data_IF_143085330241
#
_entry.id   IF_143085330241
#
_cell.length_a   1.000
_cell.length_b   1.000
_cell.length_c   1.000
_cell.angle_alpha   90.00
_cell.angle_beta   90.00
_cell.angle_gamma   90.00
#
_symmetry.space_group_name_H-M   'P 1'
#
loop_
_entity.id
_entity.type
_entity.pdbx_description
1 polymer ?
#
# COMPACT_ATOMS: atom_id res chain seq x y z
N UNK A 1 -14.36 -44.34 30.39
CA UNK A 1 -14.18 -43.19 30.10
C UNK A 1 -13.80 -43.51 28.29
N UNK A 2 -14.50 -43.14 27.42
CA UNK A 2 -14.29 -42.74 26.07
C UNK A 2 -13.61 -41.15 26.05
N UNK A 3 -12.59 -40.91 24.71
CA UNK A 3 -11.97 -39.61 24.91
C UNK A 3 -12.76 -38.73 23.59
N UNK A 4 -13.15 -37.58 24.13
CA UNK A 4 -14.11 -36.88 23.76
C UNK A 4 -13.42 -36.29 22.25
N UNK A 5 -13.73 -36.78 20.96
CA UNK A 5 -13.10 -35.85 19.84
C UNK A 5 -13.06 -34.65 20.04
N UNK A 6 -12.10 -33.84 19.82
CA UNK A 6 -12.55 -32.21 19.74
C UNK A 6 -13.07 -32.23 17.89
N UNK A 7 -14.12 -30.99 17.76
CA UNK A 7 -14.49 -30.84 16.69
C UNK A 7 -13.12 -30.29 15.50
N UNK A 8 -13.12 -30.63 14.72
CA UNK A 8 -11.79 -30.49 13.43
C UNK A 8 -12.73 -28.89 13.20
N UNK A 9 -12.17 -27.77 13.00
CA UNK A 9 -12.45 -26.66 12.91
C UNK A 9 -12.14 -26.58 11.06
N UNK A 10 -13.57 -26.47 10.71
CA UNK A 10 -13.94 -26.65 9.07
C UNK A 10 -13.91 -25.28 8.46
N UNK A 11 -12.88 -24.38 8.85
CA UNK A 11 -12.71 -23.06 8.14
C UNK A 11 -12.68 -23.59 6.37
N UNK A 12 -13.12 -22.91 5.81
CA UNK A 12 -13.26 -22.63 4.37
C UNK A 12 -12.62 -22.27 4.01
N UNK A 13 -11.52 -22.76 2.69
CA UNK A 13 -10.34 -22.18 2.50
C UNK A 13 -10.59 -20.88 1.94
N UNK A 14 -10.21 -19.70 2.36
CA UNK A 14 -10.22 -18.44 1.67
C UNK A 14 -10.52 -18.10 0.59
N UNK A 15 -11.11 -17.39 -0.25
CA UNK A 15 -11.38 -17.76 -1.48
C UNK A 15 -9.69 -16.86 -1.85
N UNK A 16 -9.04 -16.93 -2.97
CA UNK A 16 -7.47 -15.91 -2.99
C UNK A 16 -8.30 -14.54 -3.38
N UNK A 17 -9.49 -14.44 -3.71
CA UNK A 17 -9.84 -12.64 -3.92
C UNK A 17 -9.96 -12.36 -1.97
N UNK A 18 -10.80 -13.03 -1.20
CA UNK A 18 -10.57 -13.21 0.01
C UNK A 18 -9.33 -12.92 0.73
N UNK A 19 -8.67 -13.61 0.51
CA UNK A 19 -7.22 -13.25 0.84
C UNK A 19 -6.37 -12.21 0.75
N UNK A 20 -6.70 -11.45 -0.38
CA UNK A 20 -6.31 -10.21 -0.99
C UNK A 20 -6.46 -9.10 -0.50
N UNK A 21 -8.19 -9.49 -0.15
CA UNK A 21 -8.90 -7.82 1.40
C UNK A 21 -8.53 -8.39 2.34
N UNK A 22 -8.34 -9.92 2.67
CA UNK A 22 -8.05 -9.67 4.23
C UNK A 22 -6.76 -8.91 4.29
N UNK A 23 -5.45 -9.23 3.69
CA UNK A 23 -4.36 -8.81 3.12
C UNK A 23 -4.52 -7.00 3.21
N UNK A 24 -4.99 -6.72 2.17
CA UNK A 24 -5.28 -5.12 1.68
C UNK A 24 -5.94 -4.24 2.65
N UNK A 25 -6.81 -4.80 3.55
CA UNK A 25 -8.05 -3.82 4.15
C UNK A 25 -6.91 -3.17 5.95
N UNK A 26 -6.10 -3.60 5.86
CA UNK A 26 -5.67 -3.25 7.57
C UNK A 26 -4.64 -1.74 6.34
N UNK A 27 -3.91 -1.94 5.61
CA UNK A 27 -3.08 -1.04 4.74
C UNK A 27 -4.29 0.44 4.87
N UNK A 28 -5.12 0.30 3.62
CA UNK A 28 -6.30 1.35 3.55
C UNK A 28 -6.42 1.78 4.70
N UNK A 29 -6.92 1.12 5.83
CA UNK A 29 -7.34 1.34 7.14
C UNK A 29 -6.58 2.61 7.93
N UNK A 30 -5.22 1.96 7.81
CA UNK A 30 -4.12 2.45 8.30
C UNK A 30 -3.57 4.28 7.82
N UNK A 31 -3.57 4.05 6.27
CA UNK A 31 -3.66 4.93 5.64
C UNK A 31 -4.73 6.26 5.50
N UNK A 32 -5.62 5.62 5.60
CA UNK A 32 -7.33 6.71 5.54
C UNK A 32 -7.16 7.45 7.32
N UNK A 33 -6.44 6.93 8.44
CA UNK A 33 -6.13 7.09 9.77
C UNK A 33 -5.39 8.25 9.85
N UNK A 34 -4.08 7.91 9.49
CA UNK A 34 -3.11 8.68 9.00
C UNK A 34 -3.39 9.96 8.52
N UNK A 35 -4.43 9.62 7.58
CA UNK A 35 -4.59 11.45 6.44
C UNK A 35 -5.72 11.82 7.35
N UNK A 36 -6.58 11.32 7.96
CA UNK A 36 -7.55 12.46 8.92
C UNK A 36 -6.97 12.38 10.28
N UNK A 37 -5.43 12.55 10.49
CA UNK A 37 -5.08 12.55 11.63
C UNK A 37 -4.25 14.19 12.33
N UNK A 38 -4.42 14.54 12.88
CA UNK A 38 -4.16 15.93 13.47
C UNK A 38 -2.81 16.14 13.35
N UNK A 39 -1.92 15.47 12.64
CA UNK A 39 -0.31 15.66 12.56
C UNK A 39 -0.13 16.44 11.40
N UNK A 40 1.29 17.14 11.49
CA UNK A 40 1.85 17.83 9.94
C UNK A 40 1.39 17.16 9.35
N UNK A 41 1.44 17.72 7.79
CA UNK A 41 1.21 17.01 6.97
C UNK A 41 2.44 16.09 5.99
N UNK A 42 3.88 16.66 6.68
CA UNK A 42 4.75 16.02 6.44
C UNK A 42 4.68 14.89 6.76
N UNK A 43 4.38 14.75 8.48
CA UNK A 43 4.45 14.03 9.54
C UNK A 43 3.46 12.63 8.81
N UNK A 44 2.06 13.12 8.64
CA UNK A 44 1.25 12.56 8.07
C UNK A 44 1.92 11.32 6.76
N UNK A 45 2.36 12.01 5.82
CA UNK A 45 3.28 11.16 4.23
C UNK A 45 4.44 10.65 4.64
N UNK A 46 5.18 10.95 5.91
CA UNK A 46 6.39 10.16 5.88
C UNK A 46 5.89 8.97 6.37
N UNK A 47 5.24 8.79 7.42
CA UNK A 47 4.23 7.50 8.22
C UNK A 47 3.66 6.67 7.55
N UNK A 48 2.62 7.32 5.91
CA UNK A 48 1.69 6.90 4.96
C UNK A 48 2.80 6.06 3.58
N UNK A 49 4.07 6.66 3.58
CA UNK A 49 5.18 5.97 2.82
C UNK A 49 5.46 4.66 3.72
N UNK A 50 6.26 5.01 4.93
CA UNK A 50 6.57 3.67 5.64
C UNK A 50 5.78 2.32 5.49
N UNK A 51 4.05 2.74 5.67
CA UNK A 51 3.18 2.00 5.64
C UNK A 51 3.49 1.25 4.17
N UNK A 52 3.17 2.10 3.17
CA UNK A 52 3.16 1.63 1.89
C UNK A 52 4.42 0.98 1.60
N UNK A 53 5.20 1.88 1.99
CA UNK A 53 6.77 0.95 1.65
C UNK A 53 7.20 -0.59 1.96
N UNK A 54 6.46 -0.16 3.32
CA UNK A 54 6.56 -1.64 4.35
C UNK A 54 5.74 -2.48 3.89
N UNK A 55 4.94 -2.42 3.54
CA UNK A 55 4.00 -3.31 2.47
C UNK A 55 3.89 -3.97 1.45
N UNK A 56 4.83 -2.78 0.19
CA UNK A 56 5.33 -3.70 -0.65
C UNK A 56 6.72 -3.80 -0.75
N UNK A 57 7.38 -3.09 -0.36
CA UNK A 57 8.85 -3.49 -0.37
C UNK A 57 10.03 -4.20 0.91
N UNK A 58 8.95 -4.01 1.76
CA UNK A 58 9.56 -5.43 2.94
C UNK A 58 8.52 -6.33 3.23
N UNK A 59 7.55 -6.59 2.59
CA UNK A 59 6.36 -7.01 2.88
C UNK A 59 7.07 -9.37 2.95
N UNK A 60 6.87 -10.04 3.49
CA UNK A 60 6.76 -11.58 3.03
C UNK A 60 6.66 -11.83 1.79
N UNK A 61 7.10 -12.90 1.68
CA UNK A 61 7.60 -13.41 0.35
C UNK A 61 5.51 -13.82 0.01
N UNK A 62 4.93 -14.17 0.90
CA UNK A 62 3.39 -14.83 0.44
C UNK A 62 2.73 -13.53 0.18
N UNK A 63 2.99 -12.35 1.02
CA UNK A 63 2.49 -11.32 0.23
C UNK A 63 2.68 -10.98 -1.15
N UNK A 64 4.21 -10.87 -1.06
CA UNK A 64 4.35 -10.23 -2.62
C UNK A 64 4.08 -11.43 -3.54
N UNK A 65 4.23 -12.91 -3.45
CA UNK A 65 3.32 -14.22 -4.22
C UNK A 65 2.04 -13.48 -4.69
N UNK A 66 1.14 -12.91 -3.49
CA UNK A 66 -0.67 -12.88 -3.37
C UNK A 66 -0.52 -11.93 -4.74
N UNK A 67 -0.02 -10.49 -4.33
CA UNK A 67 -0.10 -9.85 -5.34
C UNK A 67 0.25 -10.04 -6.60
N UNK A 68 1.63 -9.94 -6.89
CA UNK A 68 1.92 -10.85 -8.44
C UNK A 68 1.13 -11.88 -8.51
N UNK A 69 0.42 -13.25 -8.23
CA UNK A 69 -0.59 -13.96 -8.93
C UNK A 69 -1.73 -13.39 -9.06
N UNK A 70 -2.46 -12.51 -8.21
CA UNK A 70 -3.06 -11.60 -7.95
C UNK A 70 -3.57 -10.43 -9.47
N UNK A 71 -2.17 -9.80 -9.85
CA UNK A 71 -2.15 -9.14 -10.89
C UNK A 71 -1.99 -10.49 -12.42
N UNK A 72 -1.53 -11.27 -12.44
CA UNK A 72 -1.93 -12.17 -13.61
C UNK A 72 -3.08 -12.62 -13.85
N UNK A 73 -4.07 -12.87 -12.76
CA UNK A 73 -5.20 -13.61 -12.24
C UNK A 73 -6.21 -12.19 -12.54
N UNK A 74 -6.00 -11.26 -12.74
CA UNK A 74 -6.98 -9.77 -12.62
C UNK A 74 -6.95 -10.10 -14.38
N UNK A 75 -5.91 -10.21 -15.42
CA UNK A 75 -6.24 -10.42 -16.61
C UNK A 75 -7.84 -10.77 -17.13
N UNK A 76 -7.72 -12.22 -16.30
CA UNK A 76 -9.17 -13.30 -16.76
C UNK A 76 -10.41 -13.26 -15.93
N UNK A 77 -9.65 -12.66 -14.35
CA UNK A 77 -11.03 -12.66 -13.34
C UNK A 77 -11.36 -11.07 -12.87
N UNK A 78 -12.66 -10.61 -13.39
CA UNK A 78 -13.14 -9.11 -13.12
C UNK A 78 -13.06 -9.28 -11.94
N UNK A 79 -13.43 -10.19 -10.36
CA UNK A 79 -13.14 -10.03 -9.36
C UNK A 79 -12.49 -9.07 -8.36
N UNK A 80 -11.26 -10.12 -8.80
CA UNK A 80 -9.68 -10.12 -8.59
C UNK A 80 -9.03 -8.37 -9.43
N UNK A 81 -9.66 -8.13 -10.73
CA UNK A 81 -9.19 -6.91 -10.98
C UNK A 81 -10.07 -5.46 -10.38
N UNK A 82 -11.05 -5.78 -9.70
CA UNK A 82 -11.87 -4.54 -9.25
C UNK A 82 -11.28 -4.82 -7.96
N UNK A 83 -11.11 -6.24 -7.14
CA UNK A 83 -10.93 -6.09 -6.07
C UNK A 83 -9.08 -4.94 -5.78
N UNK A 84 -8.17 -5.52 -6.80
CA UNK A 84 -6.82 -5.00 -6.68
C UNK A 84 -7.16 -3.59 -7.14
N UNK A 85 -8.19 -3.00 -8.08
CA UNK A 85 -8.20 -1.39 -8.42
C UNK A 85 -8.62 -0.64 -7.30
N UNK A 86 -9.69 -1.20 -6.48
CA UNK A 86 -10.35 -0.51 -5.50
C UNK A 86 -9.47 -0.40 -4.04
N UNK A 87 -8.46 -1.24 -4.23
CA UNK A 87 -7.37 -1.32 -2.89
C UNK A 87 -6.13 -0.30 -3.15
N UNK A 88 -6.03 -0.10 -4.83
CA UNK A 88 -4.65 0.53 -5.45
C UNK A 88 -5.48 1.97 -5.64
N UNK A 89 -6.80 2.15 -5.45
CA UNK A 89 -7.77 3.53 -5.53
C UNK A 89 -7.80 4.03 -4.54
N UNK A 90 -8.23 3.28 -3.64
CA UNK A 90 -8.24 3.89 -1.98
C UNK A 90 -6.45 4.11 -1.11
N UNK A 91 -5.69 3.47 -1.58
CA UNK A 91 -4.13 4.22 -1.46
C UNK A 91 -4.00 5.39 -1.68
N UNK A 92 -3.88 5.51 -3.21
CA UNK A 92 -3.50 6.75 -4.05
C UNK A 92 -4.56 8.12 -3.66
N UNK A 93 -5.79 7.80 -2.87
CA UNK A 93 -6.80 8.71 -2.59
C UNK A 93 -6.30 9.22 -1.13
N UNK A 94 -6.35 8.41 -0.45
CA UNK A 94 -5.67 8.51 1.24
C UNK A 94 -4.28 9.31 0.71
N UNK A 95 -3.04 9.11 -0.20
CA UNK A 95 -1.93 10.17 0.18
C UNK A 95 -2.19 11.14 -1.15
N UNK A 96 -2.92 11.11 -1.71
CA UNK A 96 -3.81 12.40 -2.50
C UNK A 96 -4.53 13.44 -1.28
N UNK A 97 -4.56 13.21 -0.30
CA UNK A 97 -5.69 13.66 0.72
C UNK A 97 -4.31 14.43 1.46
N UNK A 98 -3.73 13.90 1.60
CA UNK A 98 -2.33 14.10 2.52
C UNK A 98 -1.61 15.26 2.01
N UNK A 99 -1.59 15.37 0.60
CA UNK A 99 -0.69 15.85 -0.25
C UNK A 99 -1.27 17.46 -0.31
N UNK A 100 -3.07 17.17 -0.53
CA UNK A 100 -3.18 17.99 -1.25
C UNK A 100 -3.36 19.68 0.41
N UNK A 101 -3.51 18.94 1.75
CA UNK A 101 -3.67 19.40 2.47
C UNK A 101 -2.21 20.19 3.06
N UNK A 102 -1.21 19.07 2.21
CA UNK A 102 0.31 19.67 2.92
C UNK A 102 0.39 21.26 1.83
N UNK A 103 -0.20 21.18 0.68
CA UNK A 103 0.00 22.31 -1.05
C UNK A 103 -0.91 23.42 -0.27
N UNK A 104 -1.73 23.10 0.54
CA UNK A 104 -2.87 23.77 1.16
C UNK A 104 -2.14 24.62 2.33
N UNK A 105 -1.64 24.04 3.51
CA UNK A 105 -0.77 24.24 4.28
C UNK A 105 0.48 25.28 4.09
N UNK A 106 0.84 25.09 2.58
CA UNK A 106 2.32 25.78 2.51
C UNK A 106 3.49 24.84 2.93
N UNK A 107 3.01 23.24 3.36
CA UNK A 107 4.11 22.37 3.66
C UNK A 107 4.61 21.60 2.02
N UNK A 108 4.19 21.60 1.60
CA UNK A 108 4.83 21.33 -0.10
C UNK A 108 4.59 22.53 -0.99
N UNK A 109 5.11 22.66 -2.05
CA UNK A 109 5.30 23.20 -3.51
C UNK A 109 3.81 23.42 -4.00
N UNK A 110 4.18 24.74 -4.41
CA UNK A 110 2.70 24.69 -4.70
C UNK A 110 1.89 24.81 -6.11
N UNK A 111 2.98 24.09 -7.13
CA UNK A 111 2.96 23.86 -8.61
C UNK A 111 2.53 21.98 -8.24
N UNK A 112 2.70 21.45 -6.86
CA UNK A 112 2.42 20.05 -7.10
C UNK A 112 1.39 19.20 -7.63
N UNK A 113 1.12 18.87 -9.03
CA UNK A 113 -0.43 17.95 -9.00
C UNK A 113 -0.53 16.83 -7.95
N UNK A 114 -1.34 16.57 -6.50
CA UNK A 114 -1.53 15.48 -5.37
C UNK A 114 -1.71 14.66 -5.94
N UNK A 115 -2.39 14.48 -7.12
CA UNK A 115 -2.58 12.93 -7.78
C UNK A 115 -1.77 12.13 -8.22
N UNK A 116 -1.15 12.66 -9.01
CA UNK A 116 0.38 12.48 -9.79
C UNK A 116 0.82 12.11 -8.82
N UNK A 117 1.56 13.13 -7.86
CA UNK A 117 2.58 12.71 -7.57
C UNK A 117 2.13 11.25 -6.25
N UNK A 118 0.99 11.28 -5.97
CA UNK A 118 0.28 9.93 -5.39
C UNK A 118 0.57 8.60 -6.23
N UNK A 119 0.18 8.68 -7.16
CA UNK A 119 0.45 7.47 -8.15
C UNK A 119 2.17 7.52 -8.44
N UNK A 120 2.71 8.18 -8.53
CA UNK A 120 4.16 8.03 -8.23
C UNK A 120 4.55 7.56 -7.25
N UNK A 121 4.58 8.04 -5.65
CA UNK A 121 4.53 7.34 -4.63
C UNK A 121 4.18 5.74 -4.51
N UNK A 122 2.89 5.26 -4.61
CA UNK A 122 2.43 4.29 -5.15
C UNK A 122 2.90 2.87 -6.06
N UNK A 123 3.28 3.78 -6.83
CA UNK A 123 3.74 2.70 -8.41
C UNK A 123 5.53 2.62 -7.78
N UNK A 124 5.99 3.30 -7.20
CA UNK A 124 7.31 3.28 -6.56
C UNK A 124 7.36 2.05 -5.73
N UNK A 125 6.79 1.88 -4.69
CA UNK A 125 6.28 1.28 -3.44
C UNK A 125 5.51 0.02 -4.43
N UNK A 126 5.06 -0.29 -5.45
CA UNK A 126 4.77 -1.92 -6.18
C UNK A 126 6.14 -2.09 -7.08
N UNK A 127 6.38 -1.27 -7.30
CA UNK A 127 7.88 -1.60 -8.40
C UNK A 127 9.13 -1.94 -7.43
N UNK A 128 9.28 -1.80 -5.89
CA UNK A 128 10.20 -2.57 -4.99
C UNK A 128 9.72 -4.09 -4.96
N UNK A 129 7.80 -4.52 -4.73
CA UNK A 129 7.80 -5.33 -4.71
C UNK A 129 7.70 -6.23 -5.67
N UNK A 130 7.79 -5.69 -6.76
CA UNK A 130 8.40 -6.57 -8.09
C UNK A 130 9.98 -6.86 -8.02
N UNK A 131 10.45 -5.78 -7.56
CA UNK A 131 12.54 -5.82 -7.46
C UNK A 131 12.34 -7.20 -6.41
N UNK A 132 11.46 -6.91 -5.48
CA UNK A 132 11.59 -8.01 -4.50
C UNK A 132 11.96 -9.74 -4.83
N UNK A 133 11.08 -9.46 -5.96
CA UNK A 133 10.39 -11.01 -6.38
C UNK A 133 11.93 -11.72 -7.01
N UNK A 134 12.47 -10.46 -7.91
CA UNK A 134 13.67 -10.51 -8.95
C UNK A 134 14.96 -10.82 -8.32
N UNK A 135 15.25 -10.06 -7.11
CA UNK A 135 16.37 -10.17 -6.62
C UNK A 135 16.46 -10.53 -5.56
N UNK A 136 15.40 -11.55 -5.14
CA UNK A 136 15.84 -12.89 -4.09
C UNK A 136 15.13 -12.14 -2.42
N UNK A 137 14.77 -10.94 -2.64
CA UNK A 137 14.81 -9.98 -1.24
C UNK A 137 14.13 -8.96 -0.80
N UNK A 138 14.06 -8.52 0.40
CA UNK A 138 13.50 -7.13 0.40
C UNK A 138 14.06 -5.85 -0.26
N UNK A 139 13.47 -5.02 -0.57
CA UNK A 139 14.16 -4.10 -0.84
C UNK A 139 13.89 -2.02 -0.24
N UNK A 140 14.95 -2.09 0.61
CA UNK A 140 14.70 -1.35 1.57
C UNK A 140 14.29 -0.13 1.16
N UNK A 141 13.48 0.87 1.49
CA UNK A 141 12.89 1.82 0.69
C UNK A 141 13.45 3.62 1.67
N UNK A 142 14.17 3.10 2.43
CA UNK A 142 15.16 4.33 2.94
C UNK A 142 15.21 5.36 2.22
N UNK A 143 16.03 5.19 0.80
CA UNK A 143 16.61 6.06 -0.09
C UNK A 143 15.58 6.37 -1.04
N UNK A 144 14.49 5.72 -1.22
CA UNK A 144 13.72 6.03 -2.36
C UNK A 144 12.80 6.99 -1.48
N UNK A 145 12.30 7.04 0.23
CA UNK A 145 11.64 7.70 0.68
C UNK A 145 12.09 8.75 1.02
N UNK A 146 13.26 8.87 1.51
CA UNK A 146 14.33 10.26 1.32
C UNK A 146 14.17 11.13 0.65
N UNK A 147 14.19 10.53 -0.80
CA UNK A 147 14.42 10.79 -2.06
C UNK A 147 12.78 11.54 -2.74
N UNK A 148 12.08 10.89 -2.55
CA UNK A 148 10.47 11.20 -3.14
C UNK A 148 10.05 12.48 -1.74
N UNK A 149 10.29 12.37 -0.41
CA UNK A 149 10.18 13.77 0.42
C UNK A 149 11.08 14.90 0.34
N UNK A 150 12.23 14.66 -0.46
CA UNK A 150 13.12 15.87 -0.88
C UNK A 150 12.39 16.29 -2.00
N UNK A 151 11.75 15.68 -2.68
CA UNK A 151 11.51 16.33 -4.47
C UNK A 151 10.06 16.93 -4.15
N UNK A 152 8.80 16.75 -2.98
CA UNK A 152 8.01 17.66 -3.17
C UNK A 152 8.24 18.61 -2.08
N UNK A 153 9.33 19.71 -1.46
CA UNK A 153 9.77 20.68 -1.19
C UNK A 153 10.96 21.18 -1.32
N UNK A 154 11.74 20.83 -2.91
CA UNK A 154 12.69 21.42 -3.62
C UNK A 154 11.94 21.73 -4.86
N UNK A 155 11.68 23.37 -5.33
CA UNK A 155 11.25 23.88 -6.70
C UNK A 155 12.75 23.32 -7.46
N UNK A 156 12.08 22.90 -8.44
CA UNK A 156 12.86 23.08 -10.14
C UNK A 156 13.22 24.11 -10.25
#
# INVERSE_FOLDING_TARGET
MKPKKAPASTARPSSPTALLEERGLPIVSVLDRIAKSADPPRVKLEGAMEIVFGAFGESDLDFSGLFLAGWMRAREDKHFRLTLAWQREQIRLALQDILTEGVAAGAFRADLDPGAVAAVILGTAEGCLLQSATQGGAVPPGQLLRTLLRLLVTSA
#
